data_IF_641955934699
#
_entry.id   IF_641955934699
#
_cell.length_a   1.000
_cell.length_b   1.000
_cell.length_c   1.000
_cell.angle_alpha   90.00
_cell.angle_beta   90.00
_cell.angle_gamma   90.00
#
_symmetry.space_group_name_H-M   'P 1'
#
loop_
_entity.id
_entity.type
_entity.pdbx_description
1 polymer ?
#
# COMPACT_ATOMS: atom_id res chain seq x y z
N UNK A 1 7.94 47.99 4.51
CA UNK A 1 8.37 46.66 5.16
C UNK A 1 7.15 45.42 5.55
N UNK A 2 6.51 44.72 4.95
CA UNK A 2 5.79 43.47 5.51
C UNK A 2 6.80 42.89 5.81
N UNK A 3 6.08 42.74 7.39
CA UNK A 3 6.80 41.43 8.33
C UNK A 3 6.17 40.23 7.88
N UNK A 4 7.29 39.69 7.13
CA UNK A 4 6.70 38.10 6.89
C UNK A 4 6.95 37.37 8.17
N UNK A 5 5.73 37.09 8.99
CA UNK A 5 5.90 36.22 9.87
C UNK A 5 6.63 35.02 9.57
N UNK A 6 7.15 33.71 10.60
CA UNK A 6 8.60 33.11 10.22
C UNK A 6 6.95 32.10 9.65
N UNK A 7 7.39 31.03 8.80
CA UNK A 7 6.47 29.94 8.29
C UNK A 7 6.20 29.13 9.45
N UNK A 8 4.60 28.77 9.59
CA UNK A 8 4.52 27.84 10.46
C UNK A 8 4.96 26.33 10.29
N UNK A 9 5.15 25.45 11.08
CA UNK A 9 5.63 23.88 11.20
C UNK A 9 4.35 23.33 9.67
N UNK A 10 3.82 23.56 9.22
CA UNK A 10 2.58 23.41 8.47
C UNK A 10 3.34 23.65 6.84
N UNK A 11 3.83 24.50 6.92
CA UNK A 11 4.06 25.37 5.69
C UNK A 11 5.23 24.67 4.99
N UNK A 12 6.17 24.04 6.05
CA UNK A 12 7.53 23.14 4.98
C UNK A 12 7.19 21.87 5.14
N UNK A 13 8.39 21.79 3.88
CA UNK A 13 8.63 19.96 3.83
C UNK A 13 9.43 19.36 5.08
N UNK A 14 9.54 17.92 4.92
CA UNK A 14 9.58 17.42 6.21
C UNK A 14 10.93 16.60 5.28
N UNK A 15 12.10 16.75 5.61
CA UNK A 15 13.34 16.00 4.99
C UNK A 15 12.89 14.43 5.63
N UNK A 16 12.90 13.41 4.47
CA UNK A 16 13.17 12.46 4.66
C UNK A 16 14.20 11.52 4.62
N UNK A 17 14.62 11.11 6.34
CA UNK A 17 15.45 10.19 6.55
C UNK A 17 16.12 8.81 6.22
N UNK A 18 16.76 8.89 5.15
CA UNK A 18 16.97 7.37 4.76
C UNK A 18 18.24 6.78 5.88
N UNK A 19 17.69 6.25 6.13
CA UNK A 19 18.25 4.93 7.11
C UNK A 19 17.84 3.84 6.95
N UNK A 20 18.28 2.73 7.75
CA UNK A 20 17.42 1.66 8.53
C UNK A 20 16.82 1.76 9.77
N UNK A 21 15.52 1.99 10.25
CA UNK A 21 15.09 1.98 11.93
C UNK A 21 14.80 0.79 12.18
N UNK A 22 16.03 0.18 12.60
CA UNK A 22 16.33 -0.72 13.11
C UNK A 22 14.98 -1.12 14.53
N UNK A 23 15.13 0.24 15.32
CA UNK A 23 14.26 0.16 16.51
C UNK A 23 12.70 0.04 16.16
N UNK A 24 12.19 0.56 14.95
CA UNK A 24 11.18 -0.13 14.38
C UNK A 24 10.86 -0.98 13.78
N UNK A 25 11.68 -1.53 13.31
CA UNK A 25 11.69 -2.87 12.53
C UNK A 25 11.84 -4.29 13.10
N UNK A 26 12.32 -4.03 14.28
CA UNK A 26 12.88 -5.06 15.35
C UNK A 26 13.08 -6.22 14.82
N UNK A 27 14.52 -6.09 13.65
CA UNK A 27 14.44 -7.53 12.60
C UNK A 27 13.73 -8.24 11.91
N UNK A 28 12.27 -7.70 11.94
CA UNK A 28 11.11 -7.71 10.60
C UNK A 28 11.92 -7.03 9.42
N UNK A 29 11.45 -7.97 8.75
CA UNK A 29 12.07 -7.71 6.87
C UNK A 29 11.48 -6.99 5.90
N UNK A 30 9.96 -7.09 6.02
CA UNK A 30 9.11 -6.73 5.23
C UNK A 30 7.92 -5.76 5.63
N UNK A 31 7.32 -5.19 5.35
CA UNK A 31 5.91 -4.56 6.24
C UNK A 31 5.08 -4.29 5.26
N UNK A 32 3.43 -4.79 5.14
CA UNK A 32 2.61 -5.23 3.82
C UNK A 32 1.58 -4.11 4.00
N UNK A 33 1.35 -4.16 2.93
CA UNK A 33 -0.22 -2.93 2.30
C UNK A 33 -0.89 -3.63 1.77
N UNK A 34 -2.39 -3.12 2.09
CA UNK A 34 -3.46 -3.64 0.71
C UNK A 34 -3.76 -2.52 -0.17
N UNK A 35 -3.40 -2.14 -1.25
CA UNK A 35 -3.44 -1.37 -2.11
C UNK A 35 -4.17 -1.54 -3.65
N UNK A 36 -4.34 -0.16 -4.67
CA UNK A 36 -4.51 -1.04 -5.76
C UNK A 36 -3.58 -0.55 -6.54
N UNK A 37 -3.02 -1.56 -7.31
CA UNK A 37 -1.44 -0.91 -8.70
C UNK A 37 -2.57 -0.04 -9.83
N UNK A 38 -1.92 0.92 -9.96
CA UNK A 38 -2.18 1.92 -10.49
C UNK A 38 -1.13 1.94 -12.01
N UNK A 39 0.24 1.02 -11.29
CA UNK A 39 1.37 1.40 -11.96
C UNK A 39 1.26 1.02 -13.58
N UNK A 40 0.68 1.92 -14.17
CA UNK A 40 0.05 2.19 -16.08
C UNK A 40 1.73 2.34 -16.81
N UNK A 41 1.62 2.46 -17.71
CA UNK A 41 2.51 3.25 -18.64
C UNK A 41 1.95 4.83 -18.61
N UNK A 42 0.71 5.34 -18.82
CA UNK A 42 0.11 6.50 -18.37
C UNK A 42 1.15 7.36 -17.53
N UNK A 43 1.02 6.47 -15.95
CA UNK A 43 1.26 7.19 -14.64
C UNK A 43 2.99 6.87 -14.46
N UNK A 44 3.50 5.73 -15.07
CA UNK A 44 4.89 6.20 -15.07
C UNK A 44 5.41 7.02 -15.65
N UNK A 45 5.02 7.63 -17.09
CA UNK A 45 5.37 8.73 -17.62
C UNK A 45 4.90 10.01 -17.18
N UNK A 46 3.53 10.33 -16.30
CA UNK A 46 3.82 11.51 -15.64
C UNK A 46 4.38 11.74 -14.19
N UNK A 47 4.77 10.60 -13.34
CA UNK A 47 5.42 10.75 -12.58
C UNK A 47 6.74 10.50 -12.64
N UNK A 48 8.03 10.05 -14.04
CA UNK A 48 8.48 10.61 -14.79
C UNK A 48 9.04 12.21 -14.60
N UNK A 49 8.02 12.75 -15.27
CA UNK A 49 7.89 14.14 -15.76
C UNK A 49 8.15 14.74 -14.53
N UNK A 50 7.38 14.78 -13.84
CA UNK A 50 7.15 15.31 -12.09
C UNK A 50 8.62 15.03 -11.35
N UNK A 51 8.65 14.06 -11.77
CA UNK A 51 10.38 13.70 -10.44
C UNK A 51 11.46 14.85 -11.32
N UNK A 52 11.79 14.63 -13.03
CA UNK A 52 12.42 15.36 -13.63
C UNK A 52 12.44 16.64 -13.25
N UNK A 53 10.95 17.02 -13.04
CA UNK A 53 10.72 19.29 -12.85
C UNK A 53 10.94 19.22 -11.64
N UNK A 54 10.67 18.31 -9.98
CA UNK A 54 11.32 18.49 -8.71
C UNK A 54 12.34 17.84 -8.44
N UNK A 55 13.64 17.55 -9.30
CA UNK A 55 14.78 16.73 -8.66
C UNK A 55 15.29 17.37 -8.04
N UNK A 56 15.19 18.65 -7.88
CA UNK A 56 16.03 19.28 -6.66
C UNK A 56 15.68 19.22 -5.57
N UNK A 57 14.15 18.82 -5.43
CA UNK A 57 13.58 18.97 -4.00
C UNK A 57 13.11 17.27 -3.66
N UNK A 58 13.20 16.17 -4.55
CA UNK A 58 13.13 15.17 -3.91
C UNK A 58 13.89 13.89 -3.97
N UNK A 59 14.35 13.38 -3.28
CA UNK A 59 14.54 12.09 -2.88
C UNK A 59 15.16 11.34 -4.55
N UNK A 60 16.10 11.43 -4.74
CA UNK A 60 16.46 10.84 -6.21
C UNK A 60 15.95 8.45 -6.10
N UNK A 61 16.01 8.46 -5.26
CA UNK A 61 16.52 6.98 -4.73
C UNK A 61 14.38 6.19 -4.48
N UNK A 62 13.55 7.09 -4.80
CA UNK A 62 12.24 6.33 -4.20
C UNK A 62 12.20 5.88 -5.97
N UNK A 63 11.56 4.33 -5.59
CA UNK A 63 11.97 3.19 -6.50
C UNK A 63 10.34 2.87 -6.06
N UNK A 64 9.45 2.78 -5.34
CA UNK A 64 7.69 2.80 -5.02
C UNK A 64 7.50 3.07 -6.78
N UNK A 65 6.38 1.64 -6.94
CA UNK A 65 5.47 1.54 -8.11
C UNK A 65 3.77 2.59 -7.83
N UNK A 66 3.76 3.23 -8.93
CA UNK A 66 2.41 3.66 -8.35
C UNK A 66 1.15 2.86 -8.17
N UNK A 67 0.91 3.38 -7.14
CA UNK A 67 -0.11 2.54 -6.27
C UNK A 67 -0.98 3.58 -5.20
N UNK A 68 -2.45 3.40 -4.73
CA UNK A 68 -3.20 3.75 -4.10
C UNK A 68 -3.17 3.11 -2.49
N UNK A 69 -2.45 3.09 -1.48
CA UNK A 69 -2.47 2.57 -0.10
C UNK A 69 -3.85 2.76 0.05
N UNK A 70 -4.69 1.52 0.82
CA UNK A 70 -5.82 1.17 1.17
C UNK A 70 -5.57 1.13 2.43
N UNK A 71 -4.40 0.30 3.19
CA UNK A 71 -4.69 -0.38 4.47
C UNK A 71 -3.18 -0.67 4.66
N UNK A 72 -2.41 0.14 5.83
CA UNK A 72 -1.54 -0.37 6.08
C UNK A 72 -1.81 -1.40 7.33
N UNK A 73 -1.16 -3.04 6.70
CA UNK A 73 -1.43 -3.95 7.36
C UNK A 73 -0.44 -4.49 8.98
N UNK A 74 0.72 -3.85 8.39
CA UNK A 74 1.88 -4.10 9.57
C UNK A 74 2.96 -4.93 9.28
N UNK A 75 3.61 -5.76 9.91
CA UNK A 75 4.57 -6.73 9.58
C UNK A 75 4.25 -8.09 9.54
N UNK A 76 4.52 -8.56 8.40
CA UNK A 76 3.75 -9.98 7.90
C UNK A 76 4.41 -10.85 8.78
N UNK A 77 3.76 -12.27 9.41
CA UNK A 77 3.99 -12.41 10.40
C UNK A 77 3.18 -14.09 10.44
N UNK A 78 4.05 -15.80 10.83
CA UNK A 78 3.24 -16.53 11.13
C UNK A 78 2.06 -16.36 12.08
N UNK A 79 2.50 -15.82 13.79
CA UNK A 79 1.69 -15.23 14.53
C UNK A 79 1.69 -13.79 14.90
N UNK A 80 1.12 -13.45 16.22
CA UNK A 80 1.21 -12.33 16.43
C UNK A 80 2.20 -12.24 17.64
N UNK A 81 3.50 -11.30 17.75
CA UNK A 81 4.20 -11.22 18.60
C UNK A 81 4.46 -10.28 19.01
N UNK A 82 4.05 -9.09 18.08
CA UNK A 82 3.87 -7.98 18.27
C UNK A 82 2.43 -7.02 18.14
N UNK A 83 2.61 -5.91 18.48
CA UNK A 83 1.07 -5.33 18.03
C UNK A 83 0.67 -4.69 16.79
N UNK A 84 1.76 -4.56 16.10
CA UNK A 84 2.23 -4.33 14.33
C UNK A 84 2.69 -5.51 13.87
N UNK A 85 2.42 -6.73 14.33
CA UNK A 85 2.54 -7.65 13.45
C UNK A 85 1.26 -8.23 12.52
N UNK A 86 1.21 -8.54 11.67
CA UNK A 86 0.06 -8.40 10.84
C UNK A 86 0.21 -10.27 10.33
N UNK A 87 0.08 -11.15 11.20
CA UNK A 87 -0.18 -12.42 11.37
C UNK A 87 -1.23 -13.18 10.23
N UNK A 88 -1.05 -14.61 9.61
CA UNK A 88 -1.34 -15.07 8.87
C UNK A 88 -3.11 -15.24 8.66
N UNK A 89 -3.83 -15.65 10.21
CA UNK A 89 -4.96 -15.51 10.30
C UNK A 89 -5.85 -14.39 9.80
N UNK A 90 -4.91 -12.41 10.70
CA UNK A 90 -5.47 -11.62 9.90
C UNK A 90 -6.07 -11.31 8.26
N UNK A 91 -4.50 -11.80 7.69
CA UNK A 91 -5.43 -11.62 6.07
C UNK A 91 -5.84 -12.74 5.65
N UNK A 92 -6.22 -13.83 6.19
CA UNK A 92 -7.15 -14.60 5.85
C UNK A 92 -8.77 -14.25 6.23
N UNK A 93 -9.05 -13.50 6.93
CA UNK A 93 -10.08 -12.70 7.88
C UNK A 93 -10.15 -11.80 6.85
N UNK A 94 -9.31 -11.03 6.35
CA UNK A 94 -9.41 -9.68 5.69
C UNK A 94 -10.09 -10.47 3.91
N UNK A 95 -9.70 -11.28 3.80
CA UNK A 95 -9.68 -12.07 2.43
C UNK A 95 -10.95 -12.61 2.34
N UNK A 96 -11.63 -13.13 3.60
CA UNK A 96 -12.90 -13.22 3.80
C UNK A 96 -14.31 -12.46 3.48
N UNK A 97 -13.63 -11.19 4.70
CA UNK A 97 -14.17 -10.38 4.54
C UNK A 97 -14.78 -9.80 2.95
N UNK A 98 -13.50 -9.54 2.09
CA UNK A 98 -13.44 -9.06 0.80
C UNK A 98 -14.60 -9.73 0.12
N UNK A 99 -14.55 -11.14 0.29
CA UNK A 99 -15.13 -12.25 -0.72
C UNK A 99 -16.63 -11.74 -0.47
N UNK A 100 -17.25 -11.27 1.03
CA UNK A 100 -18.51 -11.32 1.28
C UNK A 100 -18.92 -9.61 0.66
N UNK A 101 -17.83 -8.92 0.62
CA UNK A 101 -18.20 -7.03 1.31
C UNK A 101 -17.43 -6.24 -0.09
N UNK A 102 -16.92 -6.74 -0.46
CA UNK A 102 -15.93 -5.84 -1.71
C UNK A 102 -17.09 -5.13 -2.50
N UNK A 103 -16.60 -3.42 -2.68
CA UNK A 103 -17.80 -3.37 -3.62
C UNK A 103 -17.50 -4.01 -5.25
N UNK A 104 -18.13 -3.70 -6.48
CA UNK A 104 -18.09 -4.41 -7.65
C UNK A 104 -16.89 -3.34 -8.33
N UNK A 105 -16.18 -4.10 -9.19
CA UNK A 105 -15.05 -2.86 -10.21
C UNK A 105 -15.61 -1.78 -10.39
N UNK A 106 -14.46 -0.39 -10.19
CA UNK A 106 -14.99 0.75 -10.20
C UNK A 106 -14.05 1.45 -11.08
N UNK A 107 -14.40 3.13 -11.11
CA UNK A 107 -13.61 3.83 -11.83
C UNK A 107 -12.67 4.71 -10.42
N UNK A 108 -11.14 5.09 -10.93
CA UNK A 108 -10.63 6.35 -10.23
C UNK A 108 -10.27 7.17 -11.16
N UNK A 109 -10.07 8.24 -10.88
CA UNK A 109 -9.70 9.12 -11.64
C UNK A 109 -8.30 9.67 -10.84
N UNK A 110 -6.69 9.61 -11.65
CA UNK A 110 -5.62 9.98 -10.86
C UNK A 110 -5.45 11.45 -11.40
N UNK A 111 -5.62 12.64 -10.58
CA UNK A 111 -5.46 14.23 -11.08
C UNK A 111 -4.52 14.71 -10.65
N UNK A 112 -4.69 16.00 -9.93
CA UNK A 112 -3.97 17.23 -9.60
C UNK A 112 -2.47 16.54 -8.80
N UNK A 113 -1.90 17.16 -8.96
CA UNK A 113 -0.13 17.07 -8.18
C UNK A 113 -0.65 18.02 -7.05
N UNK A 114 0.04 17.57 -5.99
CA UNK A 114 -0.08 18.13 -4.70
C UNK A 114 0.86 17.58 -3.26
N UNK A 115 1.08 18.10 -2.32
CA UNK A 115 1.51 17.35 -1.24
C UNK A 115 1.06 17.27 0.02
N UNK A 116 1.44 16.53 0.32
CA UNK A 116 1.89 16.41 2.15
C UNK A 116 3.23 17.16 2.55
N UNK A 117 3.46 17.66 4.25
CA UNK A 117 4.55 17.77 4.29
C UNK A 117 6.02 16.62 4.38
N UNK A 118 5.42 15.05 3.69
CA UNK A 118 6.42 14.59 3.80
C UNK A 118 6.28 13.90 2.55
N UNK A 119 5.60 13.90 1.61
CA UNK A 119 5.48 13.44 0.20
C UNK A 119 4.93 14.58 -0.90
N UNK A 120 5.61 14.14 -2.60
CA UNK A 120 4.86 14.99 -3.10
C UNK A 120 4.29 13.73 -3.51
N UNK A 121 2.31 14.10 -3.87
CA UNK A 121 1.75 13.10 -4.74
C UNK A 121 0.44 13.65 -5.91
N UNK A 122 -0.17 12.60 -6.10
CA UNK A 122 -1.12 12.99 -7.24
C UNK A 122 -2.39 12.55 -6.44
N UNK A 123 -3.41 13.63 -6.33
CA UNK A 123 -4.55 13.45 -6.11
C UNK A 123 -5.48 12.13 -6.83
N UNK A 124 -6.37 11.33 -6.16
CA UNK A 124 -7.30 10.55 -6.09
C UNK A 124 -8.43 10.39 -6.63
N UNK A 125 -9.19 11.10 -7.28
CA UNK A 125 -10.73 11.22 -7.04
C UNK A 125 -11.80 9.81 -6.87
N UNK A 126 -12.09 9.14 -5.89
CA UNK A 126 -13.54 8.08 -6.27
C UNK A 126 -14.80 8.31 -5.94
N UNK A 127 -15.62 9.15 -7.07
CA UNK A 127 -16.38 9.21 -7.34
C UNK A 127 -17.67 8.03 -6.50
N UNK A 128 -17.17 6.86 -6.63
CA UNK A 128 -17.98 5.81 -6.84
C UNK A 128 -17.89 5.39 -4.97
N UNK A 129 -17.17 5.87 -3.86
CA UNK A 129 -17.09 5.24 -2.82
C UNK A 129 -16.33 3.99 -2.72
N UNK A 130 -15.50 3.35 -3.79
CA UNK A 130 -14.98 1.76 -3.82
C UNK A 130 -13.65 2.01 -2.68
N UNK A 131 -13.12 2.61 -2.68
CA UNK A 131 -12.03 3.01 -1.86
C UNK A 131 -12.32 3.05 -0.81
N UNK A 132 -13.39 3.76 -0.13
CA UNK A 132 -13.85 4.02 1.08
C UNK A 132 -14.40 2.44 1.64
N UNK A 133 -15.38 1.70 0.63
CA UNK A 133 -15.92 0.69 1.22
C UNK A 133 -14.75 -0.13 1.53
N UNK A 134 -13.97 -0.53 0.51
CA UNK A 134 -12.69 -1.53 0.65
C UNK A 134 -11.81 -1.27 2.12
N UNK A 135 -11.97 -0.19 2.62
CA UNK A 135 -10.91 0.34 3.48
C UNK A 135 -11.99 0.06 4.82
N UNK A 136 -13.11 0.32 4.95
CA UNK A 136 -14.55 -0.06 6.17
C UNK A 136 -14.05 -1.68 5.88
N UNK A 137 -14.28 -2.11 4.99
CA UNK A 137 -14.20 -3.93 5.15
C UNK A 137 -12.50 -4.75 5.63
N UNK A 138 -11.69 -4.20 5.00
CA UNK A 138 -10.30 -4.36 5.71
C UNK A 138 -9.86 -4.31 6.58
N UNK A 139 -10.58 -3.02 7.50
CA UNK A 139 -10.13 -2.55 9.10
C UNK A 139 -11.17 -3.26 9.34
N UNK A 140 -12.38 -4.05 9.27
CA UNK A 140 -13.52 -4.88 10.29
C UNK A 140 -13.52 -4.08 11.65
N UNK A 141 -13.87 -4.53 12.62
CA UNK A 141 -14.65 -4.20 14.17
C UNK A 141 -13.20 -2.94 14.52
N UNK A 142 -12.21 -2.80 13.65
CA UNK A 142 -11.24 -1.63 14.40
C UNK A 142 -11.95 -0.15 14.21
N UNK A 143 -11.86 0.49 15.55
CA UNK A 143 -12.60 1.60 15.17
C UNK A 143 -11.44 2.75 14.64
N UNK A 144 -12.14 3.76 13.44
CA UNK A 144 -11.21 4.28 12.87
C UNK A 144 -10.72 5.15 13.65
N UNK A 145 -9.65 5.32 13.71
CA UNK A 145 -8.84 6.66 14.35
C UNK A 145 -9.15 7.91 13.63
N UNK A 146 -10.18 8.66 14.21
CA UNK A 146 -11.27 9.77 13.76
C UNK A 146 -10.56 10.89 13.38
N UNK A 147 -9.13 11.15 14.11
CA UNK A 147 -8.32 12.15 13.80
C UNK A 147 -7.20 12.09 12.62
N UNK A 148 -7.38 10.81 12.02
CA UNK A 148 -6.36 10.91 10.63
C UNK A 148 -7.58 11.10 9.48
N UNK A 149 -7.75 11.62 8.99
CA UNK A 149 -8.10 11.86 7.56
C UNK A 149 -7.68 11.01 6.48
N UNK A 150 -7.91 10.37 6.13
CA UNK A 150 -7.44 9.75 4.92
C UNK A 150 -7.96 10.42 3.62
N UNK A 151 -6.67 10.81 2.71
CA UNK A 151 -6.38 11.39 1.57
C UNK A 151 -6.52 10.27 0.87
N UNK A 152 -6.68 9.27 -0.32
CA UNK A 152 -6.23 8.56 -1.54
C UNK A 152 -5.68 9.41 -2.31
N UNK A 153 -4.77 9.11 -2.43
CA UNK A 153 -3.35 9.35 -3.09
C UNK A 153 -2.30 8.61 -3.84
N UNK A 154 -1.63 8.87 -4.97
CA UNK A 154 -0.02 8.43 -5.59
C UNK A 154 0.97 9.00 -4.87
N UNK A 155 1.78 8.85 -4.00
CA UNK A 155 3.07 9.24 -4.16
C UNK A 155 3.87 8.97 -5.36
N UNK A 156 4.86 10.23 -5.33
CA UNK A 156 5.16 9.94 -6.77
C UNK A 156 6.95 10.55 -6.24
N UNK A 157 6.69 10.72 -4.90
CA UNK A 157 8.75 11.30 -4.27
C UNK A 157 8.33 11.70 -2.82
N UNK A 158 9.85 11.22 -2.39
CA UNK A 158 9.66 12.08 -0.81
C UNK A 158 10.57 13.23 -0.85
N UNK A 159 10.55 14.28 0.01
CA UNK A 159 11.52 15.07 0.15
C UNK A 159 12.83 15.09 0.53
N UNK A 160 13.63 15.59 0.17
CA UNK A 160 15.57 15.96 0.57
C UNK A 160 15.52 16.66 1.62
N UNK A 161 14.61 17.74 1.70
CA UNK A 161 14.91 18.55 2.50
C UNK A 161 13.89 19.50 2.95
N UNK A 162 14.05 20.68 3.92
CA UNK A 162 12.95 21.56 4.07
C UNK A 162 12.67 22.67 3.23
N UNK A 163 11.98 22.62 2.35
CA UNK A 163 11.14 23.73 1.41
C UNK A 163 10.17 24.43 1.61
N UNK A 164 9.79 25.47 1.02
CA UNK A 164 8.15 26.46 1.22
C UNK A 164 7.11 25.18 0.73
N UNK A 165 6.71 24.77 1.49
CA UNK A 165 5.03 23.86 0.30
C UNK A 165 4.16 24.69 -0.18
N UNK A 166 3.87 25.66 0.19
CA UNK A 166 3.04 26.85 -0.57
C UNK A 166 4.00 27.23 -1.99
N UNK A 167 4.71 27.26 -1.93
CA UNK A 167 5.95 27.24 -3.04
C UNK A 167 5.97 26.04 -4.00
N UNK A 168 6.26 25.22 -3.54
CA UNK A 168 5.97 23.70 -4.07
C UNK A 168 5.27 23.38 -5.14
N UNK A 169 3.59 24.03 -3.92
CA UNK A 169 2.45 22.79 -5.02
C UNK A 169 2.21 24.63 -6.00
N UNK A 170 2.78 25.44 -6.16
CA UNK A 170 2.38 26.50 -6.89
C UNK A 170 3.39 25.74 -8.10
N UNK A 171 4.53 25.75 -7.93
CA UNK A 171 5.36 24.71 -8.87
C UNK A 171 4.77 23.88 -9.10
N UNK A 172 4.26 22.34 -8.88
CA UNK A 172 3.37 21.45 -9.12
C UNK A 172 2.52 21.64 -10.06
N UNK A 173 1.54 22.03 -10.05
CA UNK A 173 0.81 22.80 -10.59
C UNK A 173 1.31 23.44 -11.96
N UNK A 174 2.14 24.33 -12.39
CA UNK A 174 2.56 24.30 -13.65
C UNK A 174 3.38 23.28 -14.75
N UNK A 175 3.45 22.14 -14.14
CA UNK A 175 3.67 21.03 -14.94
C UNK A 175 2.63 20.27 -15.63
N UNK A 176 2.71 20.12 -17.01
CA UNK A 176 1.84 19.22 -17.64
C UNK A 176 2.28 17.98 -17.98
N UNK A 177 1.44 17.16 -16.96
CA UNK A 177 2.37 15.74 -16.25
C UNK A 177 1.14 14.48 -17.62
N UNK A 178 0.13 15.36 -18.27
CA UNK A 178 -0.29 14.54 -18.82
C UNK A 178 -1.81 14.08 -17.75
N UNK A 179 -2.12 14.72 -17.01
CA UNK A 179 -3.35 14.33 -15.74
C UNK A 179 -4.53 15.12 -16.49
N UNK A 180 -5.91 14.57 -16.06
CA UNK A 180 -5.98 13.55 -15.18
C UNK A 180 -6.12 11.94 -16.04
N UNK A 181 -5.77 10.84 -15.45
CA UNK A 181 -6.31 9.69 -15.77
C UNK A 181 -7.02 8.60 -15.41
N UNK A 182 -7.70 8.15 -16.00
CA UNK A 182 -8.59 7.19 -15.66
C UNK A 182 -8.79 5.98 -15.80
N UNK A 183 -8.69 5.34 -14.59
CA UNK A 183 -8.23 3.83 -14.46
C UNK A 183 -9.78 2.91 -13.99
N UNK A 184 -9.73 2.01 -14.72
CA UNK A 184 -10.94 0.82 -14.14
C UNK A 184 -9.93 0.04 -12.84
N UNK A 185 -10.83 0.04 -11.81
CA UNK A 185 -10.12 -0.87 -10.93
C UNK A 185 -11.04 -2.32 -10.77
N UNK A 186 -10.40 -3.02 -11.20
CA UNK A 186 -10.88 -4.69 -10.92
C UNK A 186 -9.84 -5.60 -9.52
N UNK A 187 -8.66 -4.94 -9.30
CA UNK A 187 -8.41 -5.56 -8.47
C UNK A 187 -7.78 -4.98 -7.19
N UNK A 188 -7.55 -5.89 -5.66
CA UNK A 188 -6.93 -5.14 -4.72
C UNK A 188 -5.74 -6.32 -4.98
N UNK A 189 -4.22 -5.41 -4.25
CA UNK A 189 -3.05 -6.42 -4.54
C UNK A 189 -2.70 -5.82 -3.12
N UNK A 190 -2.06 -7.24 -2.28
CA UNK A 190 -1.62 -7.42 -1.73
C UNK A 190 0.02 -6.88 -1.74
N UNK A 191 0.51 -6.04 -0.96
CA UNK A 191 1.73 -5.83 -1.81
C UNK A 191 3.09 -6.01 -0.25
N UNK A 192 4.44 -6.02 -0.44
CA UNK A 192 5.41 -5.43 0.52
C UNK A 192 6.67 -5.24 -0.02
N UNK A 193 7.05 -4.45 1.27
CA UNK A 193 7.89 -4.04 0.91
C UNK A 193 9.41 -3.85 1.95
N UNK A 194 10.62 -4.11 1.47
CA UNK A 194 11.84 -4.00 2.64
C UNK A 194 11.85 -2.74 3.38
N UNK A 195 11.92 -3.31 5.09
CA UNK A 195 11.09 -2.25 5.72
C UNK A 195 12.66 -1.30 5.95
N UNK A 196 13.95 -1.62 5.41
CA UNK A 196 15.27 -1.09 5.54
C UNK A 196 15.47 -0.77 4.89
N UNK A 197 14.54 -0.39 3.58
CA UNK A 197 14.77 0.82 2.33
C UNK A 197 13.84 1.52 2.47
N UNK A 198 14.14 2.70 2.56
CA UNK A 198 13.18 4.16 2.83
C UNK A 198 13.16 3.74 0.68
N UNK A 199 11.56 4.34 0.68
CA UNK A 199 11.13 4.48 -0.91
C UNK A 199 11.59 3.21 -1.92
N UNK A 200 12.18 2.12 -1.31
CA UNK A 200 11.91 0.68 -2.06
C UNK A 200 10.49 0.42 -2.96
N UNK A 201 11.39 -0.62 -3.98
CA UNK A 201 10.40 -1.35 -4.77
C UNK A 201 9.39 -2.25 -3.38
N UNK A 202 7.74 -1.97 -4.58
CA UNK A 202 6.76 -2.84 -4.02
C UNK A 202 6.78 -4.24 -4.66
N UNK A 203 6.77 -5.30 -3.77
CA UNK A 203 6.86 -6.76 -4.06
C UNK A 203 4.99 -7.41 -4.25
N UNK A 204 4.45 -7.86 -5.48
CA UNK A 204 3.25 -8.08 -4.87
C UNK A 204 3.08 -9.75 -4.94
N UNK A 205 2.59 -9.63 -3.49
CA UNK A 205 2.37 -10.73 -2.76
C UNK A 205 1.08 -11.94 -3.33
N UNK A 206 -0.13 -11.02 -3.35
CA UNK A 206 -1.59 -11.70 -3.80
C UNK A 206 -2.24 -10.76 -4.36
N UNK A 207 -2.84 -10.91 -5.29
CA UNK A 207 -4.15 -10.10 -5.84
C UNK A 207 -5.79 -10.73 -5.59
N UNK A 208 -6.49 -9.63 -5.00
CA UNK A 208 -7.88 -10.26 -4.69
C UNK A 208 -8.90 -9.87 -5.94
N UNK A 209 -9.11 -10.29 -6.84
CA UNK A 209 -10.42 -9.74 -8.03
C UNK A 209 -12.00 -9.87 -7.40
N UNK A 210 -12.16 -8.32 -7.72
CA UNK A 210 -13.53 -7.84 -7.14
C UNK A 210 -14.28 -8.45 -8.22
N UNK A 211 -14.65 -8.41 -9.54
CA UNK A 211 -15.51 -9.60 -9.91
C UNK A 211 -15.93 -10.64 -10.02
N UNK A 212 -14.79 -11.61 -9.42
CA UNK A 212 -15.21 -12.95 -9.12
C UNK A 212 -14.88 -13.48 -8.01
N UNK A 213 -14.26 -12.02 -6.63
CA UNK A 213 -13.88 -12.47 -5.55
C UNK A 213 -12.97 -13.78 -5.11
N UNK A 214 -11.95 -14.08 -6.37
CA UNK A 214 -10.77 -14.81 -5.84
C UNK A 214 -9.89 -14.20 -5.02
N UNK A 215 -9.38 -14.94 -5.03
CA UNK A 215 -7.68 -14.79 -4.44
C UNK A 215 -6.29 -15.54 -5.22
N UNK A 216 -5.29 -14.63 -6.19
CA UNK A 216 -4.98 -15.34 -6.80
C UNK A 216 -3.36 -15.03 -5.82
N UNK A 217 -2.56 -15.79 -5.69
CA UNK A 217 -0.89 -15.80 -4.99
C UNK A 217 -0.12 -15.31 -6.38
N UNK A 218 0.65 -14.51 -5.91
CA UNK A 218 1.37 -14.30 -6.72
C UNK A 218 3.29 -14.82 -6.65
N UNK A 219 3.36 -14.51 -5.76
CA UNK A 219 4.85 -15.01 -5.07
C UNK A 219 4.53 -15.85 -4.17
N UNK A 220 4.69 -17.10 -4.22
CA UNK A 220 4.58 -17.97 -3.16
C UNK A 220 5.40 -18.31 -2.38
N UNK A 221 6.63 -18.08 -2.48
CA UNK A 221 7.61 -18.38 -1.81
C UNK A 221 8.16 -17.49 -0.71
N UNK A 222 8.17 -15.83 -1.51
CA UNK A 222 8.23 -15.14 -0.01
C UNK A 222 6.63 -15.37 0.81
N UNK A 223 5.40 -15.29 0.01
CA UNK A 223 4.23 -15.70 1.01
C UNK A 223 4.78 -16.54 2.26
N UNK A 224 5.32 -17.62 1.86
CA UNK A 224 5.66 -19.12 2.66
C UNK A 224 6.56 -18.34 3.63
N UNK A 225 7.33 -17.56 2.94
CA UNK A 225 8.34 -17.19 4.28
C UNK A 225 8.01 -16.25 5.08
N UNK A 226 7.01 -14.96 4.67
CA UNK A 226 6.41 -13.85 5.83
C UNK A 226 5.38 -14.26 6.08
N UNK A 227 4.74 -15.52 6.08
CA UNK A 227 3.37 -15.70 6.88
C UNK A 227 3.55 -17.39 7.47
N UNK A 228 4.77 -17.78 7.20
CA UNK A 228 4.55 -19.06 7.54
C UNK A 228 4.33 -20.37 6.22
N UNK A 229 4.90 -21.44 6.54
CA UNK A 229 4.28 -22.88 5.76
C UNK A 229 2.55 -22.96 6.22
N UNK A 230 1.72 -22.45 5.33
CA UNK A 230 0.57 -23.64 5.41
C UNK A 230 0.90 -24.99 5.71
N UNK A 231 1.12 -25.57 6.89
CA UNK A 231 0.38 -27.10 6.30
C UNK A 231 -0.67 -27.18 6.05
N UNK A 232 -1.19 -27.52 4.64
CA UNK A 232 -2.38 -28.06 4.24
C UNK A 232 -2.25 -29.44 5.41
N UNK A 233 -3.33 -29.39 6.24
CA UNK A 233 -3.91 -30.42 7.10
C UNK A 233 -4.42 -31.12 5.46
N UNK A 234 -3.93 -32.55 5.16
CA UNK A 234 -4.54 -33.43 4.44
C UNK A 234 -5.62 -34.23 5.53
N UNK A 235 -6.46 -34.21 4.99
CA UNK A 235 -7.41 -35.14 5.90
C UNK A 235 -6.78 -36.31 5.92
N UNK A 236 -6.60 -37.01 7.25
CA UNK A 236 -6.22 -38.73 7.00
C UNK A 236 -6.97 -39.15 5.77
N UNK A 237 -6.65 -40.21 4.89
CA UNK A 237 -7.48 -40.86 4.12
C UNK A 237 -7.83 -41.90 4.84
N UNK A 238 -9.37 -42.20 4.74
CA UNK A 238 -10.16 -43.23 5.45
C UNK A 238 -9.76 -45.02 5.15
N UNK A 239 -8.87 -45.16 4.21
CA UNK A 239 -8.31 -46.46 4.18
C UNK A 239 -6.97 -46.87 4.73
N UNK A 240 -7.19 -47.16 5.94
CA UNK A 240 -5.63 -47.71 6.74
C UNK A 240 -6.04 -48.60 7.82
N UNK A 241 -7.63 -49.07 7.99
CA UNK A 241 -7.72 -50.02 8.84
C UNK A 241 -8.34 -50.89 7.97
N UNK A 242 -8.11 -52.03 7.52
CA UNK A 242 -9.19 -53.19 7.22
C UNK A 242 -8.23 -54.23 6.32
N UNK A 243 -7.00 -54.47 7.53
CA UNK A 243 -6.31 -55.77 7.06
C UNK A 243 -6.17 -56.71 8.19
N UNK A 244 -6.72 -57.11 8.56
CA UNK A 244 -5.83 -58.22 10.21
C UNK A 244 -7.14 -58.56 10.92
N UNK A 245 -7.96 -59.70 10.35
CA UNK A 245 -8.46 -60.60 10.71
C UNK A 245 -8.96 -61.44 9.90
N UNK A 246 -8.14 -62.06 9.32
CA UNK A 246 -8.33 -63.89 9.13
C UNK A 246 -6.99 -64.67 9.20
N UNK A 247 -6.75 -65.35 9.92
CA UNK A 247 -6.61 -66.80 10.14
C UNK A 247 -6.36 -67.32 11.41
N UNK A 248 -7.15 -68.32 11.56
CA UNK A 248 -6.91 -69.48 11.88
C UNK A 248 -6.80 -69.72 13.94
#
# INVERSE_FOLDING_TARGET
MEKTSPPSRHDVTLASVQRDFVEWRKARTHYAVWAIDVDTSALRTAIAAMRAYLAEYLLPDYRRQAHVTLNLCGFPAAAQNLNDDYPAVTLQTQIAALQTSAPNPFTLEIGTPDSFTSAAYFSVNDCSGGIQAIRHTLRGNRTPDETLLFTPHVTYGLYRGEFSLPALIQRMVTCDAGLPVRLQIDRLTLMAYEAAIIGGPLTSLCEFDLATRQTRVLDQSLMATLFGQHQTHEPPSPHADQAILAGD
#
